data_IF_816616156099
#
_entry.id   IF_816616156099
#
_cell.length_a   1.000
_cell.length_b   1.000
_cell.length_c   1.000
_cell.angle_alpha   90.00
_cell.angle_beta   90.00
_cell.angle_gamma   90.00
#
_symmetry.space_group_name_H-M   'P 1'
#
loop_
_entity.id
_entity.type
_entity.pdbx_description
1 polymer ?
#
# COMPACT_ATOMS: atom_id res chain seq x y z
N UNK A 1 77.31 23.09 43.21
CA UNK A 1 77.87 23.68 44.03
C UNK A 1 76.63 24.57 43.85
N UNK A 2 75.83 25.08 44.62
CA UNK A 2 75.27 26.22 44.82
C UNK A 2 75.89 27.85 44.92
N UNK A 3 75.57 28.87 44.50
CA UNK A 3 74.55 29.74 45.30
C UNK A 3 74.13 30.89 44.14
N UNK A 4 72.82 31.28 44.71
CA UNK A 4 72.02 32.08 44.27
C UNK A 4 72.92 33.53 44.93
N UNK A 5 72.37 34.46 43.91
CA UNK A 5 72.19 35.95 44.63
C UNK A 5 72.55 36.96 43.35
N UNK A 6 72.08 37.85 43.27
CA UNK A 6 70.67 38.50 43.91
C UNK A 6 70.54 39.52 42.48
N UNK A 7 69.06 39.70 42.62
CA UNK A 7 68.47 40.80 42.14
C UNK A 7 69.41 42.42 41.83
N UNK A 8 69.23 42.58 40.24
CA UNK A 8 69.94 44.37 40.30
C UNK A 8 68.44 44.33 39.16
N UNK A 9 67.65 45.09 40.24
CA UNK A 9 66.21 46.06 39.25
C UNK A 9 67.02 47.02 38.88
N UNK A 10 67.16 47.42 37.82
CA UNK A 10 67.62 48.65 37.61
C UNK A 10 66.36 49.62 37.22
N UNK A 11 66.25 49.54 38.54
CA UNK A 11 64.60 51.04 38.53
C UNK A 11 65.31 52.08 37.52
N UNK A 12 64.69 52.38 36.84
CA UNK A 12 64.34 53.86 36.16
C UNK A 12 63.39 54.51 37.26
N UNK A 13 63.90 55.38 38.00
CA UNK A 13 62.95 56.46 39.10
C UNK A 13 62.66 57.31 37.59
N UNK A 14 61.71 57.74 37.05
CA UNK A 14 60.97 58.16 36.31
C UNK A 14 59.44 58.34 36.28
N UNK A 15 58.43 58.91 36.76
CA UNK A 15 57.55 59.80 37.12
C UNK A 15 56.43 58.93 36.00
N UNK A 16 55.06 57.73 36.59
CA UNK A 16 54.07 58.93 36.19
C UNK A 16 53.39 58.68 35.25
N UNK A 17 52.82 57.37 34.76
CA UNK A 17 51.74 57.05 33.97
C UNK A 17 51.04 55.60 33.44
N UNK A 18 50.17 55.55 33.95
CA UNK A 18 49.23 54.06 33.91
C UNK A 18 49.63 53.08 33.53
N UNK A 19 49.74 52.40 33.96
CA UNK A 19 49.22 50.90 32.86
C UNK A 19 47.83 50.93 32.13
N UNK A 20 48.45 50.28 31.06
CA UNK A 20 46.71 49.15 30.07
C UNK A 20 47.63 48.42 29.48
N UNK A 21 46.99 46.81 30.36
CA UNK A 21 46.92 45.80 28.99
C UNK A 21 45.46 45.72 29.02
N UNK A 22 46.01 45.12 27.75
CA UNK A 22 44.66 44.69 26.61
C UNK A 22 45.31 43.27 25.85
N UNK A 23 44.88 42.42 26.14
CA UNK A 23 44.97 41.05 25.48
C UNK A 23 44.85 40.61 23.92
N UNK A 24 45.22 39.86 23.34
CA UNK A 24 45.59 39.36 22.30
C UNK A 24 44.21 38.95 21.60
N UNK A 25 43.83 39.50 20.20
CA UNK A 25 42.57 38.73 19.50
C UNK A 25 42.42 37.59 19.23
N UNK A 26 41.76 36.94 20.01
CA UNK A 26 41.19 35.65 19.69
C UNK A 26 40.19 35.52 18.66
N UNK A 27 40.49 34.89 17.54
CA UNK A 27 40.17 34.56 16.33
C UNK A 27 39.08 33.68 16.86
N UNK A 28 37.99 33.95 16.14
CA UNK A 28 36.61 33.65 16.28
C UNK A 28 36.19 32.23 15.60
N UNK A 29 36.03 30.80 16.38
CA UNK A 29 34.91 30.28 16.32
C UNK A 29 34.41 29.71 14.88
N UNK A 30 34.85 28.59 14.54
CA UNK A 30 33.85 28.00 12.72
C UNK A 30 32.61 27.94 13.32
N UNK A 31 31.49 28.19 11.87
CA UNK A 31 30.45 28.35 11.72
C UNK A 31 29.86 26.96 11.97
N UNK A 32 28.50 26.77 12.99
CA UNK A 32 27.78 25.53 13.01
C UNK A 32 27.31 25.56 11.70
N UNK A 33 27.52 24.32 11.24
CA UNK A 33 26.46 22.86 10.74
C UNK A 33 25.87 23.76 9.83
N UNK A 34 25.89 23.38 8.65
CA UNK A 34 24.73 23.44 7.78
C UNK A 34 24.29 22.17 7.74
N UNK A 35 22.97 22.11 8.29
CA UNK A 35 22.52 20.90 8.86
C UNK A 35 21.56 20.92 7.26
N UNK A 36 22.28 20.03 6.22
CA UNK A 36 21.60 19.69 5.08
C UNK A 36 20.31 19.04 5.16
N UNK A 37 19.20 19.67 5.43
CA UNK A 37 17.77 19.17 5.33
C UNK A 37 17.75 18.08 4.08
N UNK A 38 17.90 16.84 4.66
CA UNK A 38 17.34 15.52 3.64
C UNK A 38 16.00 15.28 3.41
N UNK A 39 16.10 15.96 2.44
CA UNK A 39 14.22 15.80 1.71
C UNK A 39 14.33 14.37 1.65
N UNK A 40 12.81 13.69 2.53
CA UNK A 40 12.43 12.45 2.00
C UNK A 40 11.97 12.74 0.89
N UNK A 41 12.58 11.89 -0.09
CA UNK A 41 11.39 12.31 -1.80
C UNK A 41 10.73 11.83 -1.94
N UNK A 42 10.63 10.21 -1.35
CA UNK A 42 9.36 9.11 -1.51
C UNK A 42 9.41 8.75 -0.18
N UNK A 43 7.96 9.07 0.02
CA UNK A 43 7.01 8.48 1.25
C UNK A 43 6.55 7.56 0.51
N UNK A 44 6.18 6.44 0.74
CA UNK A 44 5.68 5.59 0.24
C UNK A 44 4.29 5.59 1.64
N UNK A 45 3.42 5.79 1.09
CA UNK A 45 2.32 5.56 2.01
C UNK A 45 1.82 3.71 2.00
N UNK A 46 2.93 3.14 3.78
CA UNK A 46 2.59 2.26 3.88
C UNK A 46 1.33 1.69 4.06
N UNK A 47 0.27 2.14 4.24
CA UNK A 47 -0.91 1.46 4.59
C UNK A 47 -2.20 1.41 3.82
N UNK A 48 -2.77 0.76 3.02
CA UNK A 48 -3.74 0.82 2.00
C UNK A 48 -4.40 1.63 2.78
N UNK A 49 -5.17 2.56 1.73
CA UNK A 49 -6.39 3.97 2.04
C UNK A 49 -7.51 2.99 2.24
N UNK A 50 -8.50 3.85 2.67
CA UNK A 50 -9.87 2.63 3.10
C UNK A 50 -10.54 2.46 1.54
N UNK A 51 -10.02 3.47 0.42
CA UNK A 51 -10.68 3.14 -0.79
C UNK A 51 -9.85 1.78 -1.45
N UNK A 52 -8.39 1.65 -1.66
CA UNK A 52 -7.95 0.34 -1.85
C UNK A 52 -8.24 -0.68 -1.30
N UNK A 53 -8.35 -1.18 0.18
CA UNK A 53 -9.44 -1.75 1.12
C UNK A 53 -10.69 -2.04 0.47
N UNK A 54 -12.12 -1.71 0.24
CA UNK A 54 -13.17 -1.53 -0.35
C UNK A 54 -12.44 -2.39 -1.92
N UNK A 55 -12.15 -1.81 -2.36
CA UNK A 55 -11.44 -1.98 -4.21
C UNK A 55 -10.86 -4.07 -3.94
N UNK A 56 -10.25 -3.68 -3.44
CA UNK A 56 -9.96 -5.21 -2.72
C UNK A 56 -11.00 -5.96 -2.19
N UNK A 57 -12.03 -5.67 -1.48
CA UNK A 57 -12.75 -6.72 -0.95
C UNK A 57 -13.58 -6.75 -2.05
N UNK A 58 -14.09 -5.68 -2.50
CA UNK A 58 -15.16 -6.20 -3.66
C UNK A 58 -14.71 -6.80 -4.73
N UNK A 59 -13.68 -6.77 -5.32
CA UNK A 59 -13.05 -7.92 -6.37
C UNK A 59 -13.20 -8.63 -5.64
N UNK A 60 -12.60 -9.06 -4.73
CA UNK A 60 -12.69 -10.98 -4.02
C UNK A 60 -14.18 -11.07 -3.57
N UNK A 61 -14.83 -10.38 -3.60
CA UNK A 61 -16.79 -10.62 -3.41
C UNK A 61 -16.98 -11.18 -4.66
N UNK A 62 -16.85 -10.22 -5.72
CA UNK A 62 -17.08 -10.36 -7.04
C UNK A 62 -16.37 -11.96 -7.92
N UNK A 63 -15.21 -12.26 -7.48
CA UNK A 63 -14.20 -13.29 -7.85
C UNK A 63 -14.74 -14.91 -7.20
N UNK A 64 -14.73 -14.55 -6.06
CA UNK A 64 -14.93 -15.64 -5.05
C UNK A 64 -16.31 -16.21 -4.17
N UNK A 65 -17.09 -15.13 -4.11
CA UNK A 65 -18.12 -15.31 -3.15
C UNK A 65 -19.42 -14.85 -4.05
N UNK A 66 -19.44 -14.31 -4.91
CA UNK A 66 -20.64 -13.89 -5.62
C UNK A 66 -21.45 -15.46 -6.39
N UNK A 67 -22.47 -15.60 -5.81
CA UNK A 67 -23.25 -16.71 -6.30
C UNK A 67 -23.89 -16.48 -7.56
N UNK A 68 -22.98 -17.47 -8.47
CA UNK A 68 -23.64 -17.54 -9.98
C UNK A 68 -24.64 -18.56 -9.95
N UNK A 69 -25.75 -18.53 -10.46
CA UNK A 69 -27.26 -18.59 -10.52
C UNK A 69 -26.86 -19.50 -11.65
N UNK A 70 -26.36 -21.26 -11.75
CA UNK A 70 -26.48 -21.86 -13.08
C UNK A 70 -27.54 -22.65 -12.93
N UNK A 71 -28.55 -22.20 -14.17
CA UNK A 71 -29.58 -22.92 -14.26
C UNK A 71 -29.62 -24.12 -15.20
N UNK A 72 -29.47 -25.25 -14.33
CA UNK A 72 -29.83 -26.52 -15.69
C UNK A 72 -30.97 -26.91 -16.30
N UNK A 73 -31.02 -26.75 -17.51
CA UNK A 73 -32.00 -27.44 -18.54
C UNK A 73 -32.06 -28.42 -19.10
N UNK A 74 -32.03 -29.90 -18.65
CA UNK A 74 -32.26 -30.77 -20.16
C UNK A 74 -32.05 -30.47 -21.36
N UNK A 75 -30.93 -30.35 -22.29
CA UNK A 75 -30.62 -30.28 -23.30
C UNK A 75 -30.36 -31.64 -24.43
N UNK A 76 -30.11 -30.93 -25.57
CA UNK A 76 -30.66 -31.87 -26.63
C UNK A 76 -31.50 -32.49 -26.65
N UNK A 77 -33.08 -32.21 -26.08
CA UNK A 77 -34.04 -33.29 -26.32
C UNK A 77 -34.50 -33.49 -28.19
N UNK A 78 -34.50 -35.14 -27.76
CA UNK A 78 -35.14 -35.37 -29.26
C UNK A 78 -36.52 -36.54 -29.09
N UNK A 79 -37.89 -36.44 -29.56
CA UNK A 79 -38.80 -36.98 -29.26
C UNK A 79 -38.07 -38.17 -30.32
N UNK A 80 -38.24 -39.52 -29.81
CA UNK A 80 -38.48 -40.74 -30.73
C UNK A 80 -39.54 -41.65 -30.56
N UNK A 81 -40.11 -41.55 -29.22
CA UNK A 81 -41.75 -42.20 -29.86
C UNK A 81 -42.47 -41.18 -28.98
N UNK A 82 -44.10 -41.47 -29.33
CA UNK A 82 -44.87 -40.59 -29.27
C UNK A 82 -44.91 -38.79 -29.97
N UNK A 83 -46.13 -38.24 -28.91
CA UNK A 83 -45.97 -36.56 -29.78
C UNK A 83 -45.45 -36.20 -28.18
N UNK A 84 -44.42 -35.28 -28.32
CA UNK A 84 -44.50 -33.83 -27.28
C UNK A 84 -43.82 -32.97 -28.32
N UNK A 85 -44.18 -31.83 -27.48
CA UNK A 85 -43.43 -30.75 -28.07
C UNK A 85 -42.52 -29.99 -26.96
N UNK A 86 -41.18 -29.63 -26.69
CA UNK A 86 -40.11 -29.35 -25.88
C UNK A 86 -40.41 -27.37 -26.09
N UNK A 87 -40.79 -26.73 -25.09
CA UNK A 87 -40.29 -25.67 -25.39
C UNK A 87 -39.39 -25.20 -23.94
N UNK A 88 -39.07 -23.70 -24.29
CA UNK A 88 -38.05 -23.07 -23.30
C UNK A 88 -38.13 -21.85 -23.03
N UNK A 89 -39.88 -21.25 -22.55
CA UNK A 89 -39.58 -19.71 -22.43
C UNK A 89 -38.89 -19.21 -21.65
N UNK A 90 -38.08 -19.78 -21.41
CA UNK A 90 -36.66 -18.96 -20.11
C UNK A 90 -35.87 -19.84 -19.98
N UNK A 91 -34.97 -19.02 -19.48
CA UNK A 91 -33.48 -20.27 -19.12
C UNK A 91 -33.64 -20.94 -17.74
N UNK A 92 -34.90 -20.44 -17.18
CA UNK A 92 -35.39 -21.47 -16.08
C UNK A 92 -36.34 -22.57 -16.20
N UNK A 93 -36.64 -22.30 -17.10
CA UNK A 93 -38.31 -23.16 -17.08
C UNK A 93 -37.99 -23.82 -18.62
N UNK A 94 -38.48 -25.09 -18.51
CA UNK A 94 -38.61 -26.02 -19.48
C UNK A 94 -40.35 -26.46 -19.45
N UNK A 95 -40.73 -25.99 -20.48
CA UNK A 95 -42.47 -27.12 -20.60
C UNK A 95 -42.29 -28.15 -21.58
N UNK A 96 -42.80 -29.77 -21.41
CA UNK A 96 -42.87 -30.67 -22.29
C UNK A 96 -44.64 -30.84 -22.37
N UNK A 97 -44.82 -30.50 -23.40
CA UNK A 97 -46.34 -30.49 -23.84
C UNK A 97 -46.26 -32.15 -24.04
N UNK A 98 -46.81 -33.33 -23.89
CA UNK A 98 -47.40 -34.37 -24.16
C UNK A 98 -48.82 -34.52 -24.51
N UNK A 99 -48.90 -34.92 -26.07
CA UNK A 99 -50.49 -34.97 -26.26
C UNK A 99 -50.63 -36.55 -26.50
N UNK A 100 -49.57 -37.90 -26.47
CA UNK A 100 -50.08 -39.23 -26.19
C UNK A 100 -49.87 -39.83 -24.96
N UNK A 101 -50.37 -40.89 -24.96
CA UNK A 101 -50.44 -41.55 -23.48
C UNK A 101 -49.08 -41.76 -23.11
N UNK A 102 -48.40 -42.24 -24.23
CA UNK A 102 -46.57 -42.28 -23.49
C UNK A 102 -45.96 -41.49 -24.50
N UNK A 103 -44.47 -40.92 -24.14
CA UNK A 103 -43.85 -40.70 -25.15
C UNK A 103 -42.45 -40.90 -24.41
N UNK A 104 -41.29 -41.16 -25.97
CA UNK A 104 -39.99 -41.10 -24.89
C UNK A 104 -39.68 -39.96 -25.88
N UNK A 105 -38.45 -39.40 -25.27
CA UNK A 105 -37.25 -38.28 -25.45
C UNK A 105 -36.02 -38.78 -25.02
N UNK A 106 -35.26 -38.37 -25.83
CA UNK A 106 -33.64 -38.87 -25.51
C UNK A 106 -33.20 -37.81 -25.54
N UNK A 107 -32.30 -37.81 -24.22
CA UNK A 107 -31.83 -36.11 -24.43
C UNK A 107 -30.21 -36.25 -24.42
N UNK A 108 -29.23 -35.95 -24.75
CA UNK A 108 -27.92 -35.71 -24.38
C UNK A 108 -27.05 -35.18 -23.06
N UNK A 109 -27.81 -34.55 -22.53
CA UNK A 109 -27.75 -34.39 -21.14
C UNK A 109 -29.36 -34.17 -20.47
N UNK A 110 -29.50 -34.70 -19.40
CA UNK A 110 -30.63 -34.61 -18.53
C UNK A 110 -30.63 -34.08 -16.98
N UNK A 111 -30.25 -32.49 -16.58
CA UNK A 111 -29.92 -32.01 -15.14
C UNK A 111 -31.25 -31.12 -15.29
N UNK A 112 -31.46 -30.88 -13.63
CA UNK A 112 -32.71 -30.27 -13.07
C UNK A 112 -32.17 -29.19 -11.64
#
# INVERSE_FOLDING_TARGET
MNIFKMNQIAFPQGAGGAVKTRPPKAWSVFPPGVARRRRRVFQVSKKPGNASILLISFLTYLIGIFPSMVYALPTGGTVQAGTATIDSPSSQLMTIYQTTDKAIIDWQTFGI
#
